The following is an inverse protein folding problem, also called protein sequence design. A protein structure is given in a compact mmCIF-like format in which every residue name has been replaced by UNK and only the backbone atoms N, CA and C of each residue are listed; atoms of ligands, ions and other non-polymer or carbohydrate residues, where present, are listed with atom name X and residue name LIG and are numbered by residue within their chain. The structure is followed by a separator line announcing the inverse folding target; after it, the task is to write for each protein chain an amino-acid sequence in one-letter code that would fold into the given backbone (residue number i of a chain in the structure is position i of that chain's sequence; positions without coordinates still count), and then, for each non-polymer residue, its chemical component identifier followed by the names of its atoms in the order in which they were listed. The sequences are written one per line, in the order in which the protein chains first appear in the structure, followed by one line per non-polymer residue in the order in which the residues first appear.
data_IF_027853145043
#
_entry.id   IF_027853145043
#
_cell.length_a   1.000
_cell.length_b   1.000
_cell.length_c   1.000
_cell.angle_alpha   90.00
_cell.angle_beta   90.00
_cell.angle_gamma   90.00
#
_symmetry.space_group_name_H-M   'P 1'
#
loop_
_entity.id
_entity.type
_entity.pdbx_description
1 polymer ?
#
# COMPACT_ATOMS: atom_id res chain seq x y z
N UNK A 1 -7.10 -25.72 -9.88
CA UNK A 1 -8.01 -24.59 -11.34
C UNK A 1 -6.36 -25.21 -11.65
N UNK A 2 -6.33 -25.75 -13.51
CA UNK A 2 -5.57 -26.40 -13.97
C UNK A 2 -4.68 -25.18 -15.32
N UNK A 3 -4.16 -24.41 -15.17
CA UNK A 3 -4.01 -23.47 -16.34
C UNK A 3 -2.84 -23.65 -17.20
N UNK A 4 -3.90 -24.08 -18.30
CA UNK A 4 -3.17 -25.00 -20.02
C UNK A 4 -2.64 -23.71 -20.43
N UNK A 5 -1.08 -23.77 -20.55
CA UNK A 5 -1.05 -23.17 -21.16
C UNK A 5 -0.53 -22.86 -22.87
N UNK A 6 -1.08 -21.99 -24.02
CA UNK A 6 -0.54 -22.11 -25.31
C UNK A 6 0.66 -22.58 -25.57
N UNK A 7 0.89 -23.68 -26.50
CA UNK A 7 2.36 -23.92 -27.22
C UNK A 7 2.68 -23.37 -27.79
N UNK A 8 2.26 -22.15 -28.77
CA UNK A 8 2.46 -21.69 -30.04
C UNK A 8 1.51 -20.64 -29.95
N UNK A 9 1.99 -19.40 -30.73
CA UNK A 9 1.42 -17.77 -30.60
C UNK A 9 1.88 -17.96 -32.52
N UNK A 10 0.95 -17.15 -33.09
CA UNK A 10 1.79 -16.76 -34.17
C UNK A 10 1.48 -15.21 -34.34
N UNK A 11 2.56 -14.27 -34.55
CA UNK A 11 2.45 -12.98 -34.26
C UNK A 11 2.78 -12.81 -33.02
N UNK A 12 2.76 -10.98 -32.43
CA UNK A 12 2.52 -10.28 -31.87
C UNK A 12 1.31 -9.46 -31.23
N UNK A 13 0.67 -9.84 -30.20
CA UNK A 13 -0.29 -9.25 -29.62
C UNK A 13 0.23 -7.97 -28.52
N UNK A 14 -0.22 -6.72 -28.78
CA UNK A 14 -0.53 -6.06 -27.79
C UNK A 14 -1.37 -5.63 -26.63
N UNK A 15 -1.86 -5.21 -25.36
CA UNK A 15 -3.06 -5.35 -24.41
C UNK A 15 -2.20 -3.68 -23.90
N UNK A 16 -3.01 -2.96 -23.87
CA UNK A 16 -3.09 -1.47 -23.04
C UNK A 16 -4.31 -1.40 -22.48
N UNK A 17 -4.26 -1.25 -20.91
CA UNK A 17 -4.83 -0.68 -20.24
C UNK A 17 -4.35 0.65 -19.64
N UNK A 18 -5.70 1.48 -19.34
CA UNK A 18 -5.54 2.81 -18.68
C UNK A 18 -6.83 2.98 -17.54
N UNK A 19 -6.49 3.80 -16.60
CA UNK A 19 -7.66 3.88 -15.84
C UNK A 19 -7.40 4.67 -14.22
N UNK A 20 -8.30 4.73 -14.00
CA UNK A 20 -8.63 6.05 -12.78
C UNK A 20 -9.81 5.73 -12.08
N UNK A 21 -10.16 6.03 -10.70
CA UNK A 21 -11.10 6.45 -9.61
C UNK A 21 -11.60 7.76 -10.12
N UNK A 22 -13.17 6.92 -9.58
CA UNK A 22 -13.97 8.64 -9.61
C UNK A 22 -13.59 9.65 -8.60
N UNK A 23 -13.04 9.14 -7.48
CA UNK A 23 -12.86 9.81 -5.99
C UNK A 23 -11.20 9.77 -5.99
N UNK A 24 -10.72 10.11 -6.74
CA UNK A 24 -9.40 10.27 -6.75
C UNK A 24 -8.44 8.99 -6.25
N UNK A 25 -7.43 8.93 -6.84
CA UNK A 25 -5.84 8.09 -6.41
C UNK A 25 -6.65 6.25 -7.48
N UNK A 26 -5.70 5.45 -7.17
CA UNK A 26 -5.57 3.94 -8.12
C UNK A 26 -5.47 4.65 -9.53
N UNK A 27 -5.19 5.50 -10.01
CA UNK A 27 -4.59 5.40 -11.06
C UNK A 27 -3.58 4.27 -11.63
N UNK A 28 -3.86 3.59 -12.60
CA UNK A 28 -3.05 2.65 -13.51
C UNK A 28 -2.81 2.41 -14.79
N UNK A 29 -1.97 1.92 -14.73
CA UNK A 29 -1.81 1.75 -16.37
C UNK A 29 -1.08 -0.06 -16.19
N UNK A 30 -1.37 -0.43 -17.68
CA UNK A 30 -0.80 -1.34 -17.71
C UNK A 30 -0.23 -2.20 -19.29
N UNK A 31 0.63 -2.19 -19.61
CA UNK A 31 1.71 -3.12 -20.86
C UNK A 31 1.75 -4.40 -21.01
N UNK A 32 0.50 -5.08 -21.98
CA UNK A 32 1.02 -6.69 -21.88
C UNK A 32 1.40 -6.66 -23.50
N UNK A 33 2.75 -7.59 -23.62
CA UNK A 33 2.87 -8.11 -24.76
C UNK A 33 2.92 -9.53 -25.26
N UNK A 34 2.35 -10.39 -25.42
CA UNK A 34 2.34 -11.38 -26.33
C UNK A 34 2.79 -11.89 -27.20
N UNK A 35 3.69 -12.50 -27.74
CA UNK A 35 4.04 -13.41 -28.90
C UNK A 35 4.56 -14.70 -29.07
N UNK A 36 4.70 -15.10 -29.89
CA UNK A 36 5.35 -16.82 -30.66
C UNK A 36 5.53 -16.69 -31.65
N UNK A 37 5.97 -17.85 -32.22
CA UNK A 37 6.62 -18.27 -33.46
C UNK A 37 6.73 -19.87 -33.40
N UNK A 38 6.48 -20.35 -34.91
CA UNK A 38 7.12 -21.87 -34.97
C UNK A 38 7.81 -21.61 -35.95
N UNK A 39 9.12 -22.53 -36.27
CA UNK A 39 10.11 -22.49 -37.12
C UNK A 39 9.60 -24.65 -37.87
N UNK A 40 10.86 -25.01 -38.11
CA UNK A 40 10.97 -25.87 -39.26
C UNK A 40 10.50 -27.28 -37.96
N UNK A 41 11.69 -26.92 -36.34
CA UNK A 41 12.06 -27.75 -35.61
C UNK A 41 11.57 -26.88 -34.33
N UNK A 42 11.38 -25.95 -34.13
CA UNK A 42 11.22 -25.23 -32.89
C UNK A 42 9.55 -24.42 -33.13
N UNK A 43 8.85 -24.27 -31.80
CA UNK A 43 7.90 -23.69 -30.85
C UNK A 43 8.23 -23.03 -29.66
N UNK A 44 8.13 -21.34 -30.05
CA UNK A 44 8.83 -20.66 -29.00
C UNK A 44 7.74 -19.42 -28.31
N UNK A 45 7.03 -19.37 -27.38
CA UNK A 45 5.96 -18.03 -27.08
C UNK A 45 7.12 -17.28 -25.66
N UNK A 46 6.14 -15.95 -25.56
CA UNK A 46 6.85 -15.21 -24.42
C UNK A 46 5.46 -14.52 -24.09
N UNK A 47 5.73 -14.03 -23.03
CA UNK A 47 4.85 -13.11 -22.45
C UNK A 47 5.41 -12.28 -21.51
N UNK A 48 4.97 -10.76 -21.75
CA UNK A 48 5.62 -9.72 -20.91
C UNK A 48 4.66 -8.78 -19.99
N UNK A 49 4.39 -8.81 -18.70
CA UNK A 49 3.61 -7.54 -18.26
C UNK A 49 4.52 -6.64 -17.26
N UNK A 50 4.03 -5.00 -17.60
CA UNK A 50 4.46 -4.25 -17.10
C UNK A 50 3.20 -3.43 -16.53
N UNK A 51 2.88 -3.48 -14.95
CA UNK A 51 1.81 -2.71 -14.10
C UNK A 51 2.40 -1.36 -13.56
N UNK A 52 1.58 -0.39 -13.34
CA UNK A 52 2.11 0.46 -12.50
C UNK A 52 0.22 1.34 -12.04
N UNK A 53 -0.06 0.55 -10.59
CA UNK A 53 -0.85 1.13 -10.05
C UNK A 53 -0.85 1.98 -8.66
N UNK A 54 -1.14 3.82 -8.74
CA UNK A 54 -1.27 4.48 -7.57
C UNK A 54 -2.05 3.58 -6.41
N UNK A 55 -1.48 3.85 -4.93
CA UNK A 55 -2.66 3.68 -3.88
C UNK A 55 -3.61 4.48 -3.98
N UNK A 56 -4.78 3.56 -3.38
CA UNK A 56 -6.09 4.93 -2.69
C UNK A 56 -5.96 4.81 -1.49
N UNK A 57 -5.74 5.76 -1.30
CA UNK A 57 -5.85 6.21 0.54
C UNK A 57 -7.19 6.57 1.01
N UNK A 58 -6.95 6.44 2.39
CA UNK A 58 -8.72 6.65 3.20
C UNK A 58 -9.61 7.99 2.84
N UNK A 59 -7.93 8.85 3.26
CA UNK A 59 -8.88 10.39 2.58
C UNK A 59 -9.02 10.55 1.85
N UNK A 60 -8.81 9.86 0.49
CA UNK A 60 -9.64 10.09 -0.67
C UNK A 60 -10.97 9.68 -0.97
N UNK A 61 -11.66 9.21 0.15
CA UNK A 61 -13.17 8.19 0.04
C UNK A 61 -14.00 9.14 0.78
N UNK A 62 -14.78 9.42 0.52
CA UNK A 62 -16.12 10.11 1.24
C UNK A 62 -16.59 9.37 1.98
N UNK A 63 -17.00 8.54 2.16
CA UNK A 63 -17.57 7.62 3.38
C UNK A 63 -16.16 7.33 4.16
N UNK A 64 -15.05 7.62 4.25
CA UNK A 64 -13.88 7.30 4.81
C UNK A 64 -13.40 8.62 5.30
N UNK A 65 -12.98 10.01 4.71
CA UNK A 65 -12.15 10.45 4.88
C UNK A 65 -12.18 11.33 6.26
N UNK A 66 -13.58 11.48 6.87
CA UNK A 66 -14.09 11.81 8.25
C UNK A 66 -14.62 10.98 9.32
N UNK A 67 -13.93 10.74 10.74
CA UNK A 67 -14.67 10.10 11.62
C UNK A 67 -16.10 10.37 11.62
N UNK A 68 -16.53 11.43 11.16
CA UNK A 68 -17.66 11.89 10.96
C UNK A 68 -18.74 10.85 9.92
N UNK A 69 -18.45 10.17 9.09
CA UNK A 69 -18.70 9.73 8.09
C UNK A 69 -19.05 8.15 8.43
N UNK A 70 -18.76 8.20 9.79
CA UNK A 70 -19.73 6.79 10.72
C UNK A 70 -21.03 6.17 10.02
N UNK A 71 -21.36 5.20 9.36
CA UNK A 71 -22.48 4.92 8.90
C UNK A 71 -23.71 4.33 9.78
N UNK A 72 -22.79 4.24 11.22
CA UNK A 72 -23.96 4.06 12.41
C UNK A 72 -24.40 4.98 12.89
N UNK A 73 -24.02 6.54 12.70
CA UNK A 73 -24.69 7.95 12.86
C UNK A 73 -23.97 8.40 13.75
N UNK A 74 -23.14 7.60 14.45
CA UNK A 74 -22.38 7.94 15.74
C UNK A 74 -20.98 8.65 15.59
N UNK A 75 -20.41 9.69 15.60
CA UNK A 75 -18.80 9.78 15.10
C UNK A 75 -18.05 9.35 16.23
N UNK A 76 -17.34 8.41 16.05
CA UNK A 76 -16.07 8.21 17.56
C UNK A 76 -15.62 9.21 17.86
N UNK A 77 -14.58 9.04 18.97
CA UNK A 77 -13.67 10.65 19.43
C UNK A 77 -12.97 11.01 18.17
N UNK A 78 -12.46 11.94 17.97
CA UNK A 78 -10.95 12.51 17.24
C UNK A 78 -9.89 11.89 17.11
N UNK A 79 -9.40 11.64 16.25
CA UNK A 79 -8.08 11.03 16.56
C UNK A 79 -7.22 11.74 17.33
N UNK A 80 -6.29 11.54 18.43
CA UNK A 80 -5.89 12.40 19.11
C UNK A 80 -4.51 12.66 18.18
N UNK A 81 -3.92 13.77 18.03
CA UNK A 81 -2.79 14.72 17.40
C UNK A 81 -1.57 14.67 18.19
N UNK A 82 -2.03 15.52 18.78
CA UNK A 82 -1.45 16.07 20.28
C UNK A 82 -2.18 15.92 21.63
N UNK A 83 -1.50 15.21 22.50
CA UNK A 83 -1.49 15.66 24.07
C UNK A 83 -0.77 15.40 24.91
N UNK A 84 -0.94 16.36 26.12
CA UNK A 84 -0.28 15.89 27.12
C UNK A 84 -1.70 15.21 28.28
N UNK A 85 -1.29 13.97 29.43
CA UNK A 85 -1.72 13.60 30.33
C UNK A 85 -1.00 13.26 31.44
N UNK A 86 -2.31 13.15 32.42
CA UNK A 86 -1.40 12.93 33.78
C UNK A 86 -1.17 11.41 33.77
N UNK A 87 0.01 10.74 33.92
CA UNK A 87 0.41 9.20 33.68
C UNK A 87 -0.38 8.65 34.84
N UNK A 88 -0.47 9.28 36.20
CA UNK A 88 -0.92 8.71 37.40
C UNK A 88 -2.60 8.69 36.87
N UNK A 89 -3.47 9.84 36.47
CA UNK A 89 -5.13 9.73 36.73
C UNK A 89 -5.56 8.90 35.06
N UNK A 90 -4.69 9.24 34.65
CA UNK A 90 -5.10 8.74 32.47
C UNK A 90 -5.98 9.62 32.05
N UNK A 91 -5.81 11.20 33.03
CA UNK A 91 -7.21 12.06 32.44
C UNK A 91 -5.46 13.45 31.69
N UNK A 92 -6.18 13.61 30.44
CA UNK A 92 -5.76 14.59 29.99
C UNK A 92 -5.21 15.97 30.76
N UNK A 93 -4.03 16.38 29.83
CA UNK A 93 -4.38 17.66 30.65
C UNK A 93 -4.63 18.91 29.37
N UNK A 94 -5.65 19.37 30.02
CA UNK A 94 -6.36 20.63 29.07
C UNK A 94 -5.48 21.23 28.28
N UNK A 95 -4.91 21.58 26.90
CA UNK A 95 -4.39 22.57 26.13
C UNK A 95 -5.08 23.77 26.37
N UNK A 96 -6.44 24.09 26.88
CA UNK A 96 -6.63 25.27 27.00
C UNK A 96 -7.39 25.54 25.62
N UNK A 97 -8.22 27.13 25.33
CA UNK A 97 -8.94 27.15 24.03
C UNK A 97 -8.11 27.69 22.94
N UNK A 98 -6.69 27.74 23.21
CA UNK A 98 -5.72 28.24 22.36
C UNK A 98 -4.77 27.53 22.10
N UNK A 99 -4.45 26.19 22.62
CA UNK A 99 -3.29 25.25 22.98
C UNK A 99 -3.26 24.24 21.80
N UNK A 100 -4.61 24.32 20.87
CA UNK A 100 -3.92 23.71 19.70
C UNK A 100 -3.89 24.33 18.24
N UNK A 101 -3.94 26.02 18.78
CA UNK A 101 -3.38 26.41 17.37
C UNK A 101 -2.42 26.11 16.92
N UNK A 102 -1.71 25.93 17.06
CA UNK A 102 0.08 25.50 16.69
C UNK A 102 0.00 24.09 15.93
N UNK A 103 -1.00 23.34 16.27
CA UNK A 103 -1.48 22.37 15.08
C UNK A 103 -2.63 22.45 14.34
N UNK A 104 -3.12 23.38 14.22
CA UNK A 104 -4.38 24.11 13.54
C UNK A 104 -4.50 23.75 12.27
N UNK A 105 -3.22 23.96 11.33
CA UNK A 105 -2.73 23.69 10.05
C UNK A 105 -2.72 22.20 9.64
N UNK A 106 -2.62 21.50 10.59
CA UNK A 106 -2.09 19.80 10.11
C UNK A 106 -3.52 19.16 9.53
N UNK A 107 -3.50 18.16 9.19
CA UNK A 107 -4.37 17.14 8.63
C UNK A 107 -4.67 18.32 7.61
N UNK A 108 -4.68 19.05 6.56
CA UNK A 108 -5.34 19.89 6.05
C UNK A 108 -6.25 20.81 6.29
N UNK A 109 -5.91 21.60 7.86
CA UNK A 109 -6.69 22.32 8.67
C UNK A 109 -7.74 21.70 9.81
N UNK A 110 -7.70 20.84 9.88
CA UNK A 110 -8.65 20.30 10.36
C UNK A 110 -8.56 19.58 12.24
N UNK A 111 -7.47 20.18 12.62
CA UNK A 111 -7.02 19.90 14.25
C UNK A 111 -7.78 20.90 15.01
N UNK A 112 -8.24 20.21 15.69
CA UNK A 112 -9.16 21.21 16.96
C UNK A 112 -9.43 20.50 18.67
N UNK A 113 -9.64 21.93 18.96
CA UNK A 113 -9.44 21.18 21.19
C UNK A 113 -10.99 20.10 21.02
N UNK A 114 -10.60 18.93 20.69
CA UNK A 114 -11.32 17.49 21.35
C UNK A 114 -11.30 17.35 22.49
N UNK A 115 -12.99 16.83 23.12
CA UNK A 115 -12.84 16.39 24.05
C UNK A 115 -13.61 15.37 24.60
N UNK A 116 -12.43 14.03 25.46
CA UNK A 116 -12.94 13.19 25.76
C UNK A 116 -13.60 12.83 27.05
N UNK A 117 -14.88 12.20 26.96
CA UNK A 117 -15.75 12.51 28.21
C UNK A 117 -15.60 11.96 29.44
N UNK A 118 -14.48 11.13 29.30
CA UNK A 118 -14.08 10.02 30.12
C UNK A 118 -12.65 10.97 30.98
N UNK A 119 -11.89 11.18 29.82
CA UNK A 119 -10.46 11.69 30.25
C UNK A 119 -9.97 13.11 29.53
N UNK A 120 -11.20 13.95 29.90
CA UNK A 120 -10.74 15.59 29.12
C UNK A 120 -10.25 15.84 27.94
N UNK A 121 -9.99 17.28 27.88
CA UNK A 121 -9.48 18.09 26.46
C UNK A 121 -8.16 17.75 25.86
N UNK A 122 -8.62 17.20 24.75
CA UNK A 122 -6.94 17.33 23.67
C UNK A 122 -6.68 17.96 22.30
N UNK A 123 -5.64 17.88 21.42
CA UNK A 123 -5.87 18.39 20.09
C UNK A 123 -6.24 16.86 18.77
N UNK A 124 -7.61 17.04 18.47
CA UNK A 124 -7.55 16.14 17.59
C UNK A 124 -8.46 16.53 16.55
N UNK A 125 -8.15 15.65 15.77
CA UNK A 125 -8.54 16.08 14.09
C UNK A 125 -9.89 14.64 14.03
N UNK A 126 -10.84 14.29 12.69
CA UNK A 126 -11.26 13.75 12.24
C UNK A 126 -11.08 12.84 10.98
N UNK A 127 -9.82 13.68 10.31
CA UNK A 127 -9.30 13.66 8.76
C UNK A 127 -8.14 12.83 9.76
N UNK A 128 -7.36 12.78 10.77
CA UNK A 128 -6.21 12.40 11.01
C UNK A 128 -6.08 10.39 11.39
N UNK A 129 -6.77 10.25 11.21
CA UNK A 129 -7.85 8.73 11.50
C UNK A 129 -7.26 7.77 9.70
N UNK A 130 -8.23 8.21 8.68
CA UNK A 130 -7.71 7.70 7.21
C UNK A 130 -6.37 8.39 6.60
N UNK A 131 -6.31 9.60 6.87
CA UNK A 131 -4.80 10.16 6.35
C UNK A 131 -3.92 9.01 5.45
N UNK A 132 -3.37 8.14 6.44
CA UNK A 132 -2.40 7.25 6.02
C UNK A 132 -2.52 5.47 6.13
N UNK A 133 -4.18 5.46 5.71
CA UNK A 133 -4.75 4.33 5.83
C UNK A 133 -4.60 4.03 4.08
N UNK A 134 -3.87 3.51 3.70
CA UNK A 134 -4.47 2.76 1.87
C UNK A 134 -5.42 1.46 2.31
N UNK A 135 -6.34 2.25 1.15
CA UNK A 135 -7.58 1.51 0.91
C UNK A 135 -7.16 0.04 0.44
N UNK A 136 -6.63 0.76 -1.05
CA UNK A 136 -5.91 -0.40 -1.87
C UNK A 136 -4.24 0.29 -2.04
N UNK A 137 -3.70 -0.75 -2.22
CA UNK A 137 -1.83 -0.58 -1.66
C UNK A 137 -1.23 -0.28 -3.70
N UNK A 138 -0.38 0.61 -3.18
CA UNK A 138 0.79 1.04 -4.34
C UNK A 138 1.30 -0.42 -4.98
N UNK A 139 1.03 -0.73 -6.24
CA UNK A 139 2.28 -1.81 -6.95
C UNK A 139 2.56 -1.73 -7.99
N UNK A 140 3.43 -1.81 -8.45
CA UNK A 140 4.38 -1.40 -9.59
C UNK A 140 5.23 -2.84 -9.73
N UNK A 141 4.75 -3.37 -11.05
CA UNK A 141 5.09 -4.78 -11.31
C UNK A 141 5.46 -5.29 -13.06
N UNK A 142 6.79 -5.83 -12.94
CA UNK A 142 7.13 -6.63 -14.31
C UNK A 142 7.23 -8.38 -13.58
N UNK A 143 6.38 -8.73 -15.03
CA UNK A 143 6.43 -9.89 -14.95
C UNK A 143 6.96 -10.30 -16.38
N UNK A 144 7.73 -11.59 -16.64
CA UNK A 144 7.69 -12.25 -17.77
C UNK A 144 8.26 -13.54 -17.53
N UNK A 145 7.28 -14.25 -18.76
CA UNK A 145 7.44 -15.24 -19.22
C UNK A 145 8.14 -16.07 -20.67
N UNK A 146 8.84 -17.14 -20.80
CA UNK A 146 9.06 -18.09 -22.01
C UNK A 146 9.19 -19.30 -21.97
N UNK A 147 8.85 -19.68 -22.99
CA UNK A 147 8.61 -20.96 -23.02
C UNK A 147 8.94 -21.60 -24.37
N UNK A 148 9.81 -22.55 -24.94
CA UNK A 148 10.97 -22.92 -26.35
C UNK A 148 10.70 -24.69 -25.79
N UNK A 149 10.10 -25.32 -26.84
CA UNK A 149 10.09 -26.37 -27.08
C UNK A 149 10.74 -26.38 -29.07
N UNK A 150 11.70 -27.55 -28.76
CA UNK A 150 12.68 -27.76 -30.29
C UNK A 150 12.56 -29.40 -30.86
N UNK A 151 11.96 -29.82 -31.43
CA UNK A 151 11.71 -30.95 -32.26
C UNK A 151 13.30 -31.78 -32.57
N UNK A 152 13.62 -32.76 -32.23
CA UNK A 152 14.91 -33.05 -32.17
C UNK A 152 14.69 -34.12 -33.74
N UNK A 153 13.48 -34.81 -33.71
CA UNK A 153 13.03 -35.70 -34.62
C UNK A 153 11.74 -35.91 -34.07
N UNK A 154 11.07 -36.68 -34.87
CA UNK A 154 9.43 -37.65 -35.09
C UNK A 154 9.33 -37.82 -34.16
N UNK A 155 10.28 -38.26 -32.75
CA UNK A 155 9.60 -38.61 -31.70
C UNK A 155 10.36 -38.05 -30.20
N UNK A 156 11.30 -37.09 -30.24
CA UNK A 156 12.00 -36.36 -29.91
C UNK A 156 12.01 -34.63 -29.92
N UNK A 157 11.57 -34.41 -28.33
CA UNK A 157 11.48 -33.28 -28.14
C UNK A 157 12.33 -32.85 -26.83
N UNK A 158 12.91 -31.59 -26.81
CA UNK A 158 13.58 -30.98 -26.00
C UNK A 158 12.99 -29.87 -25.32
N UNK A 159 12.64 -29.54 -24.25
CA UNK A 159 11.82 -28.08 -23.69
C UNK A 159 12.78 -27.41 -22.71
N UNK A 160 12.37 -26.03 -22.77
CA UNK A 160 12.62 -25.06 -21.64
C UNK A 160 11.74 -24.09 -21.25
N UNK A 161 11.24 -23.70 -20.17
CA UNK A 161 10.81 -22.42 -20.24
C UNK A 161 11.31 -21.62 -18.57
N UNK A 162 10.74 -20.31 -18.49
CA UNK A 162 11.31 -19.56 -17.25
C UNK A 162 10.33 -18.91 -17.20
N UNK A 163 10.23 -18.39 -15.51
CA UNK A 163 8.94 -17.11 -15.74
C UNK A 163 9.55 -16.49 -14.34
N UNK A 164 10.09 -14.85 -14.54
CA UNK A 164 10.31 -14.26 -13.41
C UNK A 164 9.36 -12.96 -13.18
N UNK A 165 9.45 -12.56 -11.96
CA UNK A 165 8.64 -11.23 -11.44
C UNK A 165 9.32 -10.48 -10.32
N UNK A 166 8.98 -9.64 -10.84
CA UNK A 166 9.45 -8.00 -9.40
C UNK A 166 8.36 -7.39 -8.90
N UNK A 167 8.12 -7.28 -8.28
CA UNK A 167 7.22 -6.00 -8.11
C UNK A 167 7.25 -5.28 -6.78
N UNK A 168 7.47 -4.03 -6.72
CA UNK A 168 7.66 -2.98 -5.57
C UNK A 168 6.16 -2.67 -4.96
N UNK A 169 5.80 -2.96 -3.86
CA UNK A 169 4.50 -2.91 -3.17
C UNK A 169 4.76 -1.60 -2.42
N UNK A 170 3.95 -0.70 -1.88
CA UNK A 170 3.76 0.69 -1.14
C UNK A 170 2.08 0.28 -0.32
N UNK A 171 2.80 0.40 0.87
CA UNK A 171 1.70 0.29 1.54
C UNK A 171 1.53 1.37 3.58
N UNK A 172 0.73 1.69 3.51
CA UNK A 172 0.63 2.38 5.02
C UNK A 172 -0.81 2.09 5.74
N UNK A 173 -0.52 2.10 6.88
CA UNK A 173 -1.80 2.01 7.62
C UNK A 173 -1.38 2.62 9.47
N UNK A 174 -0.75 3.11 9.14
CA UNK A 174 -0.38 3.62 10.93
C UNK A 174 0.44 5.74 10.08
N UNK A 175 0.01 6.58 10.69
CA UNK A 175 0.95 7.17 10.95
C UNK A 175 1.88 7.18 12.13
N UNK A 176 3.39 8.15 11.79
CA UNK A 176 4.38 7.63 12.95
C UNK A 176 3.93 8.64 13.93
N UNK A 177 4.45 8.27 14.91
CA UNK A 177 3.88 8.76 16.18
C UNK A 177 5.17 9.00 17.35
N UNK A 178 5.35 10.28 18.04
CA UNK A 178 6.13 9.76 19.02
C UNK A 178 5.21 10.40 20.41
N UNK A 179 5.84 9.39 21.37
CA UNK A 179 5.24 9.68 22.74
C UNK A 179 6.79 9.52 24.15
N UNK A 180 6.58 10.46 25.02
CA UNK A 180 7.63 10.55 26.01
C UNK A 180 8.54 9.08 26.29
N UNK A 181 9.76 9.56 26.10
CA UNK A 181 10.50 8.47 26.96
C UNK A 181 9.90 7.87 28.52
N UNK A 182 10.13 5.91 27.85
CA UNK A 182 9.34 5.51 29.42
C UNK A 182 8.29 5.43 29.31
N UNK A 183 7.26 5.86 28.28
CA UNK A 183 5.44 6.18 28.27
C UNK A 183 5.24 7.15 29.41
N UNK A 184 6.40 7.90 30.55
CA UNK A 184 5.70 8.82 30.84
C UNK A 184 7.16 9.77 31.26
N UNK A 185 7.26 11.06 32.26
CA UNK A 185 7.99 11.83 32.76
C UNK A 185 7.99 12.61 34.11
N UNK A 186 8.45 12.96 35.22
CA UNK A 186 7.92 14.00 36.20
C UNK A 186 8.34 15.53 35.42
N UNK A 187 7.01 16.48 35.12
CA UNK A 187 7.97 17.26 35.23
C UNK A 187 7.37 18.75 35.98
N UNK A 188 8.56 19.31 36.26
CA UNK A 188 8.62 20.40 37.08
C UNK A 188 7.86 21.27 37.18
N UNK A 189 7.53 21.74 36.17
CA UNK A 189 6.74 22.99 35.68
C UNK A 189 5.04 22.53 36.24
N UNK A 190 4.42 21.72 36.09
CA UNK A 190 2.59 20.82 36.70
C UNK A 190 3.12 20.34 37.57
N UNK A 191 4.24 19.68 38.44
CA UNK A 191 4.43 18.69 39.28
C UNK A 191 3.87 17.78 39.40
N UNK A 192 3.92 17.48 38.14
CA UNK A 192 3.02 15.47 37.91
C UNK A 192 4.13 14.66 36.54
N UNK A 193 3.59 13.41 37.55
CA UNK A 193 4.02 12.50 36.07
C UNK A 193 3.00 12.84 34.96
N UNK A 194 3.83 13.35 33.48
CA UNK A 194 3.04 13.16 32.30
C UNK A 194 3.22 12.38 31.22
N UNK A 195 2.28 11.91 30.73
CA UNK A 195 3.07 11.17 29.15
C UNK A 195 2.65 12.38 28.16
N UNK A 196 3.64 12.80 26.74
CA UNK A 196 3.41 13.71 25.89
C UNK A 196 2.86 12.80 24.39
N UNK A 197 1.89 13.11 23.75
CA UNK A 197 2.07 12.13 22.36
C UNK A 197 2.07 12.81 21.17
N UNK A 198 2.47 12.59 20.17
CA UNK A 198 2.25 13.39 18.82
C UNK A 198 2.06 12.35 17.64
N UNK A 199 1.19 12.79 17.12
CA UNK A 199 0.67 11.97 15.94
C UNK A 199 1.57 13.05 14.58
N UNK A 200 2.36 12.49 13.49
CA UNK A 200 2.65 13.00 12.75
C UNK A 200 1.86 13.76 11.77
N UNK A 201 1.62 14.26 10.75
CA UNK A 201 0.74 14.74 9.37
C UNK A 201 1.68 14.98 8.91
N UNK A 202 0.69 14.77 7.46
CA UNK A 202 1.45 15.00 5.69
C UNK A 202 2.86 15.71 5.89
N UNK A 203 1.59 17.14 6.36
CA UNK A 203 2.56 18.70 5.93
C UNK A 203 3.78 18.32 6.86
N UNK A 204 3.89 17.76 7.75
CA UNK A 204 5.36 17.60 8.19
C UNK A 204 6.28 16.43 7.79
N UNK A 205 5.81 15.99 7.68
CA UNK A 205 7.28 14.23 7.21
C UNK A 205 6.90 14.61 5.67
N UNK A 206 6.61 15.23 4.89
CA UNK A 206 6.50 15.34 3.64
C UNK A 206 5.81 14.84 2.25
N UNK A 207 4.32 14.33 3.29
CA UNK A 207 3.36 13.34 2.50
C UNK A 207 3.56 12.30 2.99
N UNK A 208 2.14 11.82 3.14
CA UNK A 208 1.64 10.30 3.72
C UNK A 208 2.74 9.11 3.09
N UNK A 209 3.25 9.11 1.49
CA UNK A 209 4.09 8.37 1.30
C UNK A 209 5.54 8.37 2.50
N UNK A 210 6.10 8.84 2.88
CA UNK A 210 7.11 9.02 3.41
C UNK A 210 7.24 8.11 4.83
N UNK A 211 5.98 7.73 5.15
CA UNK A 211 6.17 6.44 6.44
C UNK A 211 5.66 5.15 5.79
N UNK A 212 5.23 5.32 3.96
CA UNK A 212 4.82 3.80 3.92
C UNK A 212 5.79 2.59 4.02
N UNK A 213 5.09 1.73 4.18
CA UNK A 213 6.15 0.25 4.14
C UNK A 213 6.48 0.02 2.89
N UNK A 214 7.72 -0.43 2.44
CA UNK A 214 7.86 -1.09 1.38
C UNK A 214 8.11 -2.30 1.29
N UNK A 215 7.94 -2.87 0.06
CA UNK A 215 7.86 -4.29 0.33
C UNK A 215 8.58 -4.47 -1.60
N UNK A 216 9.94 -5.22 -1.25
CA UNK A 216 10.15 -5.88 -2.54
C UNK A 216 9.94 -7.11 -2.61
N UNK A 217 9.24 -7.84 -3.74
CA UNK A 217 9.39 -8.82 -4.22
C UNK A 217 9.60 -9.59 -5.29
N UNK A 218 10.25 -10.94 -5.23
CA UNK A 218 10.82 -11.35 -6.50
C UNK A 218 10.97 -12.72 -6.79
N UNK A 219 10.30 -13.28 -7.82
CA UNK A 219 10.09 -14.65 -8.04
C UNK A 219 11.08 -15.04 -9.24
N UNK A 220 11.00 -16.31 -9.72
CA UNK A 220 11.45 -16.90 -10.77
C UNK A 220 11.63 -18.21 -10.59
N UNK A 221 11.36 -19.05 -11.97
CA UNK A 221 11.26 -20.21 -11.84
C UNK A 221 11.76 -21.10 -13.44
N UNK A 222 12.74 -21.93 -13.36
CA UNK A 222 13.10 -22.38 -14.71
C UNK A 222 13.49 -23.70 -14.80
N UNK A 223 12.79 -24.21 -15.92
CA UNK A 223 12.59 -26.03 -16.39
C UNK A 223 13.18 -26.06 -17.80
N UNK A 224 13.40 -27.10 -17.36
CA UNK A 224 14.58 -27.86 -18.85
C UNK A 224 14.34 -29.61 -18.75
N UNK A 225 13.80 -30.39 -19.92
CA UNK A 225 13.37 -31.43 -19.98
C UNK A 225 13.63 -32.30 -21.56
N UNK A 226 13.27 -33.39 -21.69
CA UNK A 226 13.23 -33.89 -22.61
C UNK A 226 12.10 -34.68 -22.44
N UNK A 227 11.34 -34.95 -23.98
CA UNK A 227 10.15 -35.85 -23.97
C UNK A 227 10.02 -36.50 -24.85
N UNK A 228 10.39 -37.80 -25.14
CA UNK A 228 9.80 -38.27 -26.08
C UNK A 228 9.91 -40.31 -25.63
N UNK A 229 10.31 -41.01 -26.78
CA UNK A 229 9.82 -42.27 -26.89
C UNK A 229 11.52 -43.13 -27.41
N UNK A 230 12.23 -43.72 -26.23
CA UNK A 230 13.66 -44.86 -26.42
C UNK A 230 13.45 -45.62 -26.77
N UNK A 231 13.42 -46.19 -28.28
CA UNK A 231 13.07 -47.43 -28.73
C UNK A 231 11.89 -47.13 -29.72
N UNK A 232 11.90 -48.26 -30.34
CA UNK A 232 11.64 -48.29 -32.02
C UNK A 232 10.08 -48.30 -32.05
#
# INVERSE_FOLDING_TARGET
VNIILKKTYDGVGINVRAGTTEQGGGDNQRLQAVGGGSGENWDAIFGLEIANRKAIYGSQRDFMDSLTDDPRGVAPLATAVAYRRNASTNNYIDPGTDGCDASSTLYGGSVFRAQNPRQGGYCGSNEAAPTFWTVQTEKRNIDAYSAVTWRLNDRQELFADAAIGTARIYNNTRAPSWTSSRNYFYNQNSGQLESWYRRFAPEEIGGVQRNANRFLEQSWSFNVGARGSIGG
#
